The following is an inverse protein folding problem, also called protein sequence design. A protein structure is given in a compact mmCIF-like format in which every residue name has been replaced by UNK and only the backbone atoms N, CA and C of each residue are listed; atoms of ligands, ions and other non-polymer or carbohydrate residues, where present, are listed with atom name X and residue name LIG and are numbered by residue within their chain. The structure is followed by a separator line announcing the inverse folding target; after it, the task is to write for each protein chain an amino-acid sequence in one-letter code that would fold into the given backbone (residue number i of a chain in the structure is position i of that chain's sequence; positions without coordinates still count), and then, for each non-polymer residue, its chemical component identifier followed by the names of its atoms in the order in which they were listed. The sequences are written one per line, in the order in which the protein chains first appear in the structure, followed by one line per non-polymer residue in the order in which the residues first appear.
data_IF_112064225213
#
_entry.id   IF_112064225213
#
_cell.length_a   1.000
_cell.length_b   1.000
_cell.length_c   1.000
_cell.angle_alpha   90.00
_cell.angle_beta   90.00
_cell.angle_gamma   90.00
#
_symmetry.space_group_name_H-M   'P 1'
#
loop_
_entity.id
_entity.type
_entity.pdbx_description
1 polymer ?
#
# COMPACT_ATOMS: atom_id res chain seq x y z
N UNK A 1 -10.82 0.84 -10.62
CA UNK A 1 -12.82 0.33 -10.47
C UNK A 1 -12.76 0.93 -11.54
N UNK A 2 -13.44 2.33 -11.42
CA UNK A 2 -14.28 3.28 -11.87
C UNK A 2 -14.47 2.00 -13.54
N UNK A 3 -13.51 2.75 -14.60
CA UNK A 3 -13.18 2.19 -16.02
C UNK A 3 -13.97 0.66 -16.12
N UNK A 4 -13.08 -0.22 -14.82
CA UNK A 4 -13.61 -1.56 -15.47
C UNK A 4 -14.99 -2.11 -14.97
N UNK A 5 -16.00 -0.92 -14.06
CA UNK A 5 -16.99 -1.95 -13.82
C UNK A 5 -18.37 -1.84 -14.92
N UNK A 6 -18.77 -2.31 -14.56
CA UNK A 6 -19.92 -3.02 -15.50
C UNK A 6 -20.93 -2.25 -15.09
N UNK A 7 -21.70 -1.42 -16.25
CA UNK A 7 -23.28 -0.83 -16.31
C UNK A 7 -24.46 -1.60 -15.89
N UNK A 8 -24.78 -1.89 -14.99
CA UNK A 8 -26.01 -2.48 -14.47
C UNK A 8 -27.57 -2.01 -14.77
N UNK A 9 -27.43 -0.27 -14.74
CA UNK A 9 -28.68 0.29 -14.73
C UNK A 9 -28.46 1.72 -14.65
N UNK A 10 -29.15 2.22 -15.28
CA UNK A 10 -29.06 4.06 -15.98
C UNK A 10 -30.43 4.14 -16.30
N UNK A 11 -30.82 4.93 -14.92
CA UNK A 11 -31.54 6.48 -15.17
C UNK A 11 -31.52 7.46 -15.43
N UNK A 12 -32.29 8.44 -15.65
CA UNK A 12 -32.25 9.94 -15.29
C UNK A 12 -30.89 10.71 -14.81
N UNK A 13 -30.59 10.31 -13.62
CA UNK A 13 -30.66 10.78 -12.91
C UNK A 13 -29.16 9.84 -11.87
N UNK A 14 -29.47 8.78 -12.05
CA UNK A 14 -28.92 7.73 -11.44
C UNK A 14 -27.89 6.49 -12.60
N UNK A 15 -27.07 6.29 -12.60
CA UNK A 15 -26.16 5.34 -12.57
C UNK A 15 -25.89 4.29 -11.63
N UNK A 16 -26.00 2.63 -12.09
CA UNK A 16 -25.50 1.90 -11.12
C UNK A 16 -24.49 1.37 -11.88
N UNK A 17 -23.36 0.46 -11.26
CA UNK A 17 -22.80 -0.20 -11.96
C UNK A 17 -21.75 -1.31 -11.03
N UNK A 18 -21.63 -2.30 -11.55
CA UNK A 18 -21.05 -3.42 -10.60
C UNK A 18 -19.60 -3.00 -10.22
N UNK A 19 -19.38 -3.42 -9.34
CA UNK A 19 -17.80 -3.72 -9.07
C UNK A 19 -17.61 -4.86 -9.36
N UNK A 20 -16.19 -5.40 -9.69
CA UNK A 20 -15.74 -6.83 -9.81
C UNK A 20 -15.29 -7.04 -8.67
N UNK A 21 -15.22 -9.10 -8.57
CA UNK A 21 -14.95 -8.97 -7.43
C UNK A 21 -13.17 -8.91 -6.75
N UNK A 22 -12.32 -8.65 -7.83
CA UNK A 22 -11.00 -8.26 -7.56
C UNK A 22 -10.78 -6.78 -6.84
N UNK A 23 -11.59 -5.75 -7.48
CA UNK A 23 -11.86 -4.78 -6.63
C UNK A 23 -12.54 -4.71 -5.58
N UNK A 24 -13.68 -6.28 -4.91
CA UNK A 24 -14.46 -5.82 -4.18
C UNK A 24 -13.02 -6.63 -2.85
N UNK A 25 -11.93 -7.44 -3.49
CA UNK A 25 -11.37 -8.29 -2.72
C UNK A 25 -10.20 -7.24 -2.34
N UNK A 26 -9.89 -6.54 -3.00
CA UNK A 26 -9.11 -4.87 -2.35
C UNK A 26 -9.99 -4.32 -1.44
N UNK A 27 -11.17 -3.77 -1.35
CA UNK A 27 -11.59 -2.90 -0.57
C UNK A 27 -11.67 -3.77 0.87
N UNK A 28 -12.14 -5.10 0.59
CA UNK A 28 -12.08 -5.88 1.82
C UNK A 28 -10.45 -6.01 2.82
N UNK A 29 -9.58 -6.24 1.79
CA UNK A 29 -7.82 -6.11 2.53
C UNK A 29 -7.79 -5.14 3.00
N UNK A 30 -8.46 -3.59 2.82
CA UNK A 30 -7.69 -2.41 3.22
C UNK A 30 -8.97 -1.82 4.40
N UNK A 31 -9.87 -2.67 4.19
CA UNK A 31 -11.17 -1.91 5.21
C UNK A 31 -11.32 -2.47 7.12
N UNK A 32 -10.28 -3.36 7.25
CA UNK A 32 -9.75 -3.98 8.62
C UNK A 32 -10.71 -4.23 9.29
N UNK A 33 -11.66 -4.95 8.91
CA UNK A 33 -12.85 -5.53 9.84
C UNK A 33 -12.57 -7.15 9.85
N UNK A 34 -12.93 -7.52 11.18
CA UNK A 34 -12.78 -9.07 11.39
C UNK A 34 -13.66 -10.09 10.47
N UNK A 35 -14.74 -9.67 10.17
CA UNK A 35 -15.74 -10.44 9.03
C UNK A 35 -15.33 -10.54 7.17
N UNK A 36 -14.17 -8.96 6.90
CA UNK A 36 -13.67 -9.32 5.55
C UNK A 36 -12.90 -10.18 5.65
N UNK A 37 -12.02 -11.02 6.31
CA UNK A 37 -11.67 -11.86 5.73
C UNK A 37 -12.04 -13.18 5.40
N UNK A 38 -13.18 -13.26 5.75
CA UNK A 38 -14.40 -14.53 5.59
C UNK A 38 -14.24 -14.28 4.06
N UNK A 39 -15.10 -12.94 4.24
CA UNK A 39 -15.49 -12.43 2.36
C UNK A 39 -14.41 -12.31 1.93
N UNK A 40 -13.11 -12.28 1.86
CA UNK A 40 -11.84 -12.65 0.98
C UNK A 40 -11.64 -13.86 1.16
N UNK A 41 -11.94 -14.90 1.70
CA UNK A 41 -11.92 -16.26 1.56
C UNK A 41 -12.57 -16.71 0.44
N UNK A 42 -13.34 -16.20 0.86
CA UNK A 42 -15.03 -16.88 -0.38
C UNK A 42 -14.75 -16.27 -1.73
N UNK A 43 -14.35 -14.70 -1.95
CA UNK A 43 -13.53 -14.05 -3.06
C UNK A 43 -12.72 -15.56 -3.89
N UNK A 44 -11.35 -15.67 -2.99
CA UNK A 44 -10.47 -16.52 -3.46
C UNK A 44 -11.06 -17.75 -4.25
N UNK A 45 -11.73 -18.30 -3.22
CA UNK A 45 -12.78 -19.83 -4.01
C UNK A 45 -13.45 -19.11 -5.05
N UNK A 46 -13.75 -18.38 -5.61
CA UNK A 46 -14.78 -17.98 -6.60
C UNK A 46 -13.99 -17.57 -7.99
N UNK A 47 -12.80 -17.52 -7.75
CA UNK A 47 -11.63 -17.33 -8.72
C UNK A 47 -11.19 -15.66 -8.69
N UNK A 48 -10.07 -15.17 -8.42
CA UNK A 48 -9.62 -14.14 -8.67
C UNK A 48 -8.51 -13.98 -9.93
N UNK A 49 -8.67 -12.71 -10.59
CA UNK A 49 -7.39 -12.70 -11.28
C UNK A 49 -6.74 -11.67 -10.80
N UNK A 50 -5.71 -12.14 -10.07
CA UNK A 50 -4.58 -11.38 -9.07
C UNK A 50 -3.81 -10.61 -9.98
N UNK A 51 -3.60 -10.61 -11.81
CA UNK A 51 -2.97 -9.47 -12.04
C UNK A 51 -3.86 -8.62 -11.87
N UNK A 52 -4.67 -8.41 -11.81
CA UNK A 52 -5.94 -7.28 -11.86
C UNK A 52 -6.13 -6.80 -10.66
N UNK A 53 -5.82 -7.49 -9.56
CA UNK A 53 -5.66 -7.03 -8.06
C UNK A 53 -4.38 -6.15 -7.96
N UNK A 54 -3.46 -7.09 -8.46
CA UNK A 54 -2.11 -6.28 -8.49
C UNK A 54 -1.97 -5.13 -9.44
N UNK A 55 -2.73 -5.08 -10.10
CA UNK A 55 -2.57 -3.50 -11.10
C UNK A 55 -3.17 -2.51 -10.69
N UNK A 56 -4.54 -2.86 -9.70
CA UNK A 56 -5.70 -1.86 -9.12
C UNK A 56 -4.86 -1.42 -7.60
N UNK A 57 -4.36 -1.93 -7.15
CA UNK A 57 -3.76 -2.17 -6.02
C UNK A 57 -2.13 -0.89 -6.46
N UNK A 58 -1.44 -1.43 -7.16
CA UNK A 58 -0.20 0.12 -7.45
C UNK A 58 -1.05 1.09 -8.27
N UNK A 59 -1.73 1.07 -8.59
CA UNK A 59 -2.66 2.15 -9.51
C UNK A 59 -3.25 3.10 -8.41
N UNK A 60 -3.59 2.34 -7.26
CA UNK A 60 -4.54 3.17 -5.93
C UNK A 60 -3.18 3.91 -5.33
N UNK A 61 -2.08 3.20 -5.54
CA UNK A 61 -0.77 3.52 -4.37
C UNK A 61 -0.52 5.15 -5.48
N UNK A 62 -0.39 5.09 -7.00
CA UNK A 62 -0.26 6.27 -7.72
C UNK A 62 -1.21 7.43 -7.31
N UNK A 63 -2.71 6.58 -7.51
CA UNK A 63 -3.38 7.77 -7.40
C UNK A 63 -3.83 8.61 -6.21
N UNK A 64 -3.61 7.73 -5.01
CA UNK A 64 -3.71 8.71 -3.86
C UNK A 64 -2.74 9.13 -3.01
N UNK A 65 -1.13 9.29 -3.98
CA UNK A 65 0.13 9.54 -3.46
C UNK A 65 0.87 8.83 -2.30
N UNK A 66 -0.24 7.69 -1.89
CA UNK A 66 0.63 7.25 -0.70
C UNK A 66 0.28 5.63 -0.60
N UNK A 67 1.40 4.81 0.19
CA UNK A 67 1.42 3.80 -0.09
C UNK A 67 1.11 3.17 1.02
N UNK A 68 0.61 3.79 2.43
CA UNK A 68 0.25 3.30 3.46
C UNK A 68 -0.44 2.23 3.33
N UNK A 69 -1.61 2.23 2.13
CA UNK A 69 -2.62 0.75 2.32
C UNK A 69 -2.17 -0.24 2.17
N UNK A 70 -0.75 -0.61 1.45
CA UNK A 70 0.22 -1.71 1.48
C UNK A 70 0.01 -2.34 2.45
N UNK A 71 0.44 -1.60 3.48
CA UNK A 71 0.48 -2.24 5.14
C UNK A 71 -0.85 -2.67 6.06
N UNK A 72 -2.16 -2.40 5.47
CA UNK A 72 -3.82 -3.15 5.78
C UNK A 72 -3.66 -4.40 4.32
N UNK A 73 -3.26 -4.11 3.57
CA UNK A 73 -3.66 -5.10 2.59
C UNK A 73 -2.60 -6.28 3.24
N UNK A 74 -1.34 -6.31 3.55
CA UNK A 74 -0.05 -6.92 4.18
C UNK A 74 -1.13 -7.70 5.36
N UNK A 75 -1.24 -6.90 6.14
CA UNK A 75 -2.10 -7.69 7.45
C UNK A 75 -3.16 -8.00 7.20
N UNK A 76 -4.26 -8.00 6.41
CA UNK A 76 -5.67 -8.86 5.97
C UNK A 76 -5.08 -10.31 4.97
N UNK A 77 -3.88 -9.86 4.10
CA UNK A 77 -3.49 -11.21 3.45
C UNK A 77 -2.19 -12.20 4.62
N UNK A 78 -1.96 -11.94 5.57
CA UNK A 78 -1.06 -12.63 6.57
C UNK A 78 -2.28 -13.15 7.60
N UNK A 79 -3.26 -12.38 7.53
CA UNK A 79 -4.79 -12.87 8.85
C UNK A 79 -5.48 -13.50 7.83
N UNK A 80 -5.87 -14.09 6.54
CA UNK A 80 -6.35 -14.76 5.35
C UNK A 80 -5.59 -16.21 5.37
N UNK A 81 -3.92 -16.19 5.82
CA UNK A 81 -3.45 -17.62 5.50
C UNK A 81 -3.34 -17.96 6.68
N UNK A 82 -3.40 -17.20 8.37
CA UNK A 82 -3.53 -17.61 9.83
C UNK A 82 -4.59 -18.44 9.68
N UNK A 83 -5.82 -17.59 9.66
CA UNK A 83 -7.59 -18.14 9.89
C UNK A 83 -7.55 -19.41 8.79
N UNK A 84 -6.87 -19.05 7.23
CA UNK A 84 -7.94 -20.17 6.22
C UNK A 84 -7.26 -21.27 5.27
N UNK A 85 -5.61 -20.61 5.58
CA UNK A 85 -4.17 -21.43 5.41
C UNK A 85 -4.43 -21.42 3.92
N UNK A 86 -4.88 -19.76 3.38
CA UNK A 86 -4.90 -19.57 2.09
C UNK A 86 -3.86 -18.57 1.61
N UNK A 87 -3.22 -18.44 0.61
CA UNK A 87 -2.07 -17.79 0.19
C UNK A 87 -2.30 -17.26 -1.29
N UNK A 88 -2.41 -16.29 -1.22
CA UNK A 88 -2.23 -15.73 -3.04
C UNK A 88 -0.57 -15.27 -3.58
N UNK A 89 -1.03 -14.96 -5.25
CA UNK A 89 0.02 -14.71 -5.81
C UNK A 89 0.58 -13.25 -5.38
N UNK A 90 -0.27 -12.21 -4.76
CA UNK A 90 0.29 -10.92 -4.80
C UNK A 90 1.03 -10.36 -3.16
N UNK A 91 0.93 -11.58 -2.22
CA UNK A 91 1.53 -11.11 -0.87
C UNK A 91 2.75 -10.81 -0.99
N UNK A 92 3.86 -11.55 -1.78
CA UNK A 92 5.53 -11.05 -2.29
C UNK A 92 5.37 -9.54 -2.56
N UNK A 93 4.71 -8.95 -3.47
CA UNK A 93 4.48 -7.59 -3.96
C UNK A 93 3.89 -6.78 -2.58
N UNK A 94 3.00 -7.02 -2.01
CA UNK A 94 2.46 -6.71 -0.97
C UNK A 94 3.43 -6.39 0.28
N UNK A 95 3.96 -7.47 0.79
CA UNK A 95 4.95 -7.44 1.45
C UNK A 95 6.26 -6.54 1.19
N UNK A 96 6.70 -6.59 0.14
CA UNK A 96 8.25 -5.69 -0.52
C UNK A 96 7.26 -4.24 -0.35
N UNK A 97 6.55 -3.46 -0.51
CA UNK A 97 5.73 -2.88 -0.81
C UNK A 97 5.67 -1.89 0.58
N UNK A 98 5.03 -3.06 1.44
CA UNK A 98 4.80 -2.88 3.19
C UNK A 98 6.07 -2.69 3.56
N UNK A 99 7.26 -3.50 3.24
CA UNK A 99 8.70 -3.27 3.94
C UNK A 99 9.28 -1.83 3.72
N UNK A 100 9.43 -1.61 2.45
CA UNK A 100 9.95 -0.21 1.82
C UNK A 100 8.78 1.11 2.61
N UNK A 101 7.38 0.84 3.00
CA UNK A 101 6.31 1.65 3.50
C UNK A 101 7.65 1.88 5.31
N UNK A 102 7.93 0.67 5.77
CA UNK A 102 8.46 0.93 6.69
C UNK A 102 9.56 1.39 7.43
N UNK A 103 10.49 0.87 6.29
CA UNK A 103 11.78 1.77 6.17
C UNK A 103 11.77 3.08 5.98
N UNK A 104 10.78 3.88 5.43
CA UNK A 104 10.86 5.23 4.94
C UNK A 104 10.29 5.61 6.54
N UNK A 105 9.53 5.26 6.60
CA UNK A 105 8.51 5.61 8.36
C UNK A 105 9.70 5.56 10.05
N UNK A 106 10.75 4.83 9.25
CA UNK A 106 12.01 4.79 10.38
C UNK A 106 13.07 5.69 9.95
N UNK A 107 13.02 6.41 9.32
CA UNK A 107 13.63 7.63 8.54
C UNK A 107 12.70 8.62 9.22
N UNK A 108 11.27 8.98 9.11
CA UNK A 108 10.10 9.97 9.48
C UNK A 108 10.12 10.22 10.75
N UNK A 109 10.36 8.99 11.42
CA UNK A 109 10.76 8.67 13.07
C UNK A 109 11.98 9.21 14.15
N UNK A 110 12.88 8.98 13.00
CA UNK A 110 14.30 9.54 13.59
C UNK A 110 14.65 10.90 13.26
N UNK A 111 13.88 11.44 11.97
CA UNK A 111 13.76 13.03 11.58
C UNK A 111 13.07 13.61 12.72
N UNK A 112 13.18 14.07 14.23
CA UNK A 112 12.71 14.69 15.03
C UNK A 112 13.39 16.02 14.84
N UNK A 113 14.72 16.73 14.35
CA UNK A 113 14.76 18.14 13.61
C UNK A 113 15.76 17.52 12.02
N UNK A 114 15.70 18.63 12.04
CA UNK A 114 16.30 18.99 9.71
C UNK A 114 17.72 18.23 10.22
N UNK A 115 18.29 17.15 9.71
CA UNK A 115 18.98 16.45 10.16
C UNK A 115 19.96 16.13 8.48
N UNK A 116 20.96 15.66 8.00
CA UNK A 116 21.98 15.07 6.95
C UNK A 116 21.67 14.09 6.60
N UNK A 117 22.24 13.58 5.64
CA UNK A 117 21.95 11.92 5.50
C UNK A 117 23.26 11.30 5.89
N UNK A 118 24.23 11.98 6.19
CA UNK A 118 25.45 11.60 7.34
C UNK A 118 24.72 11.33 8.70
N UNK A 119 23.92 11.86 9.31
CA UNK A 119 23.40 11.98 10.62
C UNK A 119 22.34 10.98 10.39
N UNK A 120 21.63 10.90 9.77
CA UNK A 120 20.61 9.43 9.68
C UNK A 120 21.12 8.87 9.61
N UNK A 121 22.48 8.67 8.38
CA UNK A 121 22.93 6.93 8.80
C UNK A 121 24.13 6.62 9.57
N UNK A 122 24.12 7.02 10.72
CA UNK A 122 24.54 7.29 12.22
C UNK A 122 23.96 6.97 13.04
N UNK A 123 22.60 7.66 12.97
CA UNK A 123 21.34 7.76 14.43
C UNK A 123 21.10 5.55 13.66
N UNK A 124 20.64 5.48 12.38
CA UNK A 124 19.71 4.90 12.23
C UNK A 124 20.91 3.41 12.02
N UNK A 125 22.14 3.43 12.48
CA UNK A 125 23.05 2.54 12.08
C UNK A 125 23.41 1.94 10.49
N UNK A 126 22.99 2.67 9.35
CA UNK A 126 22.91 2.18 7.95
C UNK A 126 23.84 2.83 7.26
N UNK A 127 24.18 2.28 6.12
CA UNK A 127 25.26 2.85 5.33
C UNK A 127 24.11 4.21 4.25
N UNK A 128 25.20 5.29 3.93
CA UNK A 128 24.58 5.96 3.24
C UNK A 128 23.60 5.45 1.55
N UNK A 129 24.04 4.87 1.00
CA UNK A 129 23.51 4.23 0.12
C UNK A 129 21.92 4.14 0.16
N UNK A 130 21.37 3.41 1.82
CA UNK A 130 20.33 2.53 2.00
C UNK A 130 19.83 4.37 3.08
N UNK A 131 20.28 5.07 3.17
CA UNK A 131 19.41 6.12 3.72
C UNK A 131 19.29 6.97 2.43
N UNK A 132 19.93 7.31 1.53
CA UNK A 132 19.24 7.68 0.28
C UNK A 132 18.46 6.90 -0.83
N UNK A 133 18.61 5.82 -0.66
CA UNK A 133 17.14 5.16 -1.27
C UNK A 133 16.25 5.18 -0.26
N UNK A 134 15.93 5.29 0.57
CA UNK A 134 14.60 5.71 1.86
C UNK A 134 14.12 7.02 1.65
N UNK A 135 14.84 7.72 1.72
CA UNK A 135 15.23 9.52 1.19
C UNK A 135 14.04 9.35 -0.53
N UNK A 136 14.77 9.11 -0.93
CA UNK A 136 14.25 8.92 -2.50
C UNK A 136 13.11 8.55 -2.82
N UNK A 137 12.70 7.21 -2.03
CA UNK A 137 11.16 6.73 -1.59
C UNK A 137 10.17 8.22 -0.91
N UNK A 138 10.80 8.23 0.17
CA UNK A 138 9.94 9.38 0.49
C UNK A 138 9.78 10.95 -0.06
N UNK A 139 10.89 10.78 -0.66
CA UNK A 139 10.18 12.04 -1.43
C UNK A 139 9.52 11.73 -3.02
N UNK A 140 9.00 10.36 -3.17
CA UNK A 140 7.89 10.21 -4.24
C UNK A 140 6.57 10.45 -3.98
N UNK A 141 6.67 9.98 -2.57
CA UNK A 141 5.11 10.62 -1.70
C UNK A 141 5.30 11.75 -1.04
N UNK A 142 5.66 12.88 -1.38
CA UNK A 142 6.27 14.01 -1.11
C UNK A 142 5.97 14.02 0.74
N UNK A 143 6.66 12.87 1.42
CA UNK A 143 6.76 12.69 2.90
C UNK A 143 8.13 14.03 3.54
N UNK A 144 8.62 14.29 2.73
CA UNK A 144 10.12 15.27 3.24
C UNK A 144 10.65 16.00 2.12
N UNK A 145 10.81 16.95 2.94
CA UNK A 145 11.31 17.82 1.87
C UNK A 145 13.15 18.38 1.85
N UNK A 146 13.78 18.07 0.88
CA UNK A 146 15.19 18.02 0.71
C UNK A 146 15.94 19.53 0.59
N UNK A 147 17.11 20.00 1.24
CA UNK A 147 17.42 21.92 0.71
C UNK A 147 19.14 21.29 1.21
N UNK A 148 19.53 21.13 -0.05
CA UNK A 148 21.04 20.35 -0.11
C UNK A 148 21.22 19.10 0.30
N UNK A 149 22.06 18.92 1.26
CA UNK A 149 21.98 17.60 1.95
C UNK A 149 21.05 17.24 3.27
N UNK A 150 20.48 18.28 3.52
CA UNK A 150 19.79 18.21 4.83
C UNK A 150 17.94 17.78 4.45
N UNK A 151 17.38 17.07 5.35
CA UNK A 151 16.48 16.38 5.30
C UNK A 151 15.39 16.96 6.13
N UNK A 152 14.31 16.99 6.03
CA UNK A 152 13.03 17.32 6.76
C UNK A 152 12.14 16.96 6.67
N UNK A 153 11.00 16.44 7.67
CA UNK A 153 9.63 16.21 7.38
C UNK A 153 8.68 16.97 6.59
N UNK A 154 7.84 17.12 5.87
CA UNK A 154 7.03 17.55 5.83
C UNK A 154 5.76 18.13 6.34
N UNK A 155 5.43 19.13 6.39
CA UNK A 155 4.71 20.24 7.36
C UNK A 155 2.86 20.01 7.06
#
# INVERSE_FOLDING_TARGET
MQERSEPFLSLERLTVRLVSNEDIFLFKAIAGRDDDIEDMNMLVQAGLDYDVVRAELEAQIERLGDDQFATFANEALVELEERYGVTTPIEARVQELTNRYYRGLEVLQALDEPMTVDELAAELELDDEEVRDRIAYLSTFDRIRRDGDTVRPME
#
